data_IF_984757227598
#
_entry.id   IF_984757227598
#
_cell.length_a   1.000
_cell.length_b   1.000
_cell.length_c   1.000
_cell.angle_alpha   90.00
_cell.angle_beta   90.00
_cell.angle_gamma   90.00
#
_symmetry.space_group_name_H-M   'P 1'
#
loop_
_entity.id
_entity.type
_entity.pdbx_description
1 polymer ?
#
# COMPACT_ATOMS: atom_id res chain seq x y z
N UNK A 1 -13.80 64.40 -14.68
CA UNK A 1 -13.68 63.25 -13.28
C UNK A 1 -14.35 62.42 -13.58
N UNK A 2 -13.85 61.15 -14.04
CA UNK A 2 -13.47 59.61 -13.49
C UNK A 2 -11.97 59.19 -13.35
N UNK A 3 -12.49 58.40 -12.18
CA UNK A 3 -10.39 57.80 -11.84
C UNK A 3 -10.81 56.26 -13.01
N UNK A 4 -9.54 56.34 -13.37
CA UNK A 4 -8.54 54.97 -14.47
C UNK A 4 -7.96 54.79 -13.41
N UNK A 5 -8.00 53.72 -13.07
CA UNK A 5 -7.44 52.76 -12.30
C UNK A 5 -6.35 51.61 -13.53
N UNK A 6 -5.12 51.71 -13.06
CA UNK A 6 -4.09 51.28 -13.64
C UNK A 6 -3.77 50.06 -13.50
N UNK A 7 -4.12 48.91 -14.37
CA UNK A 7 -3.92 47.50 -13.96
C UNK A 7 -2.14 47.49 -14.09
N UNK A 8 -1.72 46.74 -12.76
CA UNK A 8 -0.78 46.42 -12.82
C UNK A 8 -0.33 44.94 -13.23
N UNK A 9 0.82 45.19 -14.15
CA UNK A 9 1.20 43.75 -14.84
C UNK A 9 1.57 42.82 -13.65
N UNK A 10 0.69 41.74 -13.49
CA UNK A 10 1.82 40.74 -13.05
C UNK A 10 2.75 40.09 -13.01
N UNK A 11 4.06 40.18 -12.41
CA UNK A 11 5.17 39.30 -12.71
C UNK A 11 4.85 37.84 -12.84
N UNK A 12 5.36 37.77 -13.89
CA UNK A 12 5.20 35.94 -14.23
C UNK A 12 6.44 35.15 -12.72
N UNK A 13 5.19 34.22 -11.99
CA UNK A 13 5.41 33.51 -10.99
C UNK A 13 6.75 32.68 -11.47
N UNK A 14 7.80 32.87 -10.56
CA UNK A 14 9.54 31.90 -10.40
C UNK A 14 9.11 30.69 -10.44
N UNK A 15 9.61 29.87 -10.82
CA UNK A 15 9.76 28.24 -10.55
C UNK A 15 9.91 27.93 -9.01
N UNK A 16 9.17 27.52 -8.90
CA UNK A 16 9.83 26.87 -7.38
C UNK A 16 10.67 25.50 -7.67
N UNK A 17 12.06 26.08 -6.78
CA UNK A 17 13.00 25.45 -6.85
C UNK A 17 12.28 23.91 -5.73
N UNK A 18 13.08 22.89 -6.83
CA UNK A 18 12.54 21.16 -6.17
C UNK A 18 12.84 21.28 -4.70
N UNK A 19 12.17 21.44 -3.64
CA UNK A 19 13.10 21.01 -1.90
C UNK A 19 13.70 20.09 -2.23
N UNK A 20 15.00 19.56 -1.90
CA UNK A 20 16.13 18.83 -1.99
C UNK A 20 15.29 17.75 -1.23
N UNK A 21 15.33 16.43 -1.87
CA UNK A 21 15.13 15.61 -1.51
C UNK A 21 16.56 15.51 -0.15
N UNK A 22 15.81 15.47 1.03
CA UNK A 22 16.98 15.49 2.41
C UNK A 22 16.86 13.96 2.10
N UNK A 23 18.06 12.98 2.68
CA UNK A 23 17.89 11.81 2.70
C UNK A 23 17.50 11.44 4.10
N UNK A 24 16.54 10.16 3.65
CA UNK A 24 15.99 9.54 5.13
C UNK A 24 17.20 9.70 6.29
N UNK A 25 16.53 10.09 7.56
CA UNK A 25 17.82 9.75 8.31
C UNK A 25 18.50 8.59 8.28
N UNK A 26 19.80 8.47 8.61
CA UNK A 26 20.22 7.42 8.63
C UNK A 26 20.00 6.10 9.70
N UNK A 27 19.73 5.41 9.36
CA UNK A 27 19.56 4.10 9.97
C UNK A 27 20.16 4.37 11.58
N UNK A 28 19.31 4.26 12.61
CA UNK A 28 20.38 3.80 13.64
C UNK A 28 20.81 2.78 13.90
N UNK A 29 22.58 2.89 14.11
CA UNK A 29 23.42 1.66 13.90
C UNK A 29 23.55 0.92 15.10
N UNK A 30 23.10 -0.45 14.75
CA UNK A 30 23.28 -1.13 15.60
C UNK A 30 24.82 -1.26 16.15
N UNK A 31 25.09 -1.07 17.22
CA UNK A 31 26.76 -0.75 17.68
C UNK A 31 27.90 -2.03 17.57
N UNK A 32 27.56 -2.70 15.77
CA UNK A 32 29.17 -3.39 15.06
C UNK A 32 29.07 -2.96 13.81
N UNK A 33 28.63 -1.89 13.37
CA UNK A 33 28.91 -1.62 12.43
C UNK A 33 28.35 -2.42 10.89
N UNK A 34 27.25 -3.46 11.15
CA UNK A 34 26.86 -4.00 10.47
C UNK A 34 25.36 -3.63 10.27
N UNK A 35 25.11 -3.11 8.83
CA UNK A 35 23.73 -2.37 8.61
C UNK A 35 22.41 -3.27 9.59
N UNK A 36 21.61 -2.76 10.13
CA UNK A 36 20.64 -3.11 10.69
C UNK A 36 19.28 -3.84 9.32
N UNK A 37 19.23 -5.03 9.90
CA UNK A 37 17.98 -5.89 9.03
C UNK A 37 17.04 -5.05 9.13
N UNK A 38 16.13 -4.62 8.23
CA UNK A 38 15.21 -4.31 7.94
C UNK A 38 13.87 -4.84 7.41
N UNK A 39 12.34 -5.06 8.60
CA UNK A 39 11.57 -5.74 7.31
C UNK A 39 10.93 -4.97 6.78
N UNK A 40 10.56 -4.32 5.72
CA UNK A 40 9.82 -4.01 4.61
C UNK A 40 8.18 -4.81 4.76
N UNK A 41 6.95 -3.89 5.07
CA UNK A 41 6.06 -4.29 5.15
C UNK A 41 5.10 -3.84 3.77
N UNK A 42 4.56 -5.21 2.74
CA UNK A 42 4.30 -4.26 1.47
C UNK A 42 3.00 -5.38 1.61
N UNK A 43 2.08 -4.52 2.12
CA UNK A 43 -0.05 -4.68 1.26
C UNK A 43 0.17 -5.18 0.22
N UNK A 44 -0.25 -6.06 -0.74
CA UNK A 44 -0.51 -6.34 -2.21
C UNK A 44 -1.63 -6.91 -2.64
N UNK A 45 -2.09 -6.77 -3.23
CA UNK A 45 -3.10 -7.44 -4.64
C UNK A 45 -3.05 -7.01 -5.93
N UNK A 46 -3.59 -7.03 -6.55
CA UNK A 46 -3.50 -7.43 -7.83
C UNK A 46 -3.31 -6.59 -8.83
N UNK A 47 -2.66 -5.53 -8.62
CA UNK A 47 -2.93 -4.36 -8.93
C UNK A 47 -1.79 -4.01 -9.55
N UNK A 48 -1.91 -3.01 -10.15
CA UNK A 48 -0.75 -1.68 -11.29
C UNK A 48 -0.15 -0.89 -9.99
N UNK A 49 -0.90 -0.71 -9.26
CA UNK A 49 -0.13 0.38 -8.28
C UNK A 49 0.52 -0.44 -7.28
N UNK A 50 0.16 -1.82 -7.06
CA UNK A 50 0.95 -2.60 -6.04
C UNK A 50 2.21 -3.02 -6.87
N UNK A 51 2.14 -3.64 -8.04
CA UNK A 51 3.26 -3.46 -9.19
C UNK A 51 3.98 -2.25 -8.92
N UNK A 52 3.63 -0.81 -8.95
CA UNK A 52 4.33 0.31 -9.53
C UNK A 52 5.12 -0.01 -8.12
N UNK A 53 5.06 0.07 -6.72
CA UNK A 53 5.02 0.53 -5.44
C UNK A 53 6.42 -0.72 -5.33
N UNK A 54 5.85 -1.71 -5.66
CA UNK A 54 7.20 -3.04 -5.59
C UNK A 54 8.23 -2.04 -6.54
N UNK A 55 8.09 -2.10 -7.65
CA UNK A 55 8.91 -1.79 -8.85
C UNK A 55 10.00 -0.33 -8.11
N UNK A 56 9.13 0.30 -7.40
CA UNK A 56 9.94 1.80 -7.07
C UNK A 56 10.31 1.02 -6.25
N UNK A 57 9.98 0.65 -5.18
CA UNK A 57 11.05 0.04 -3.74
C UNK A 57 12.30 -0.61 -4.00
N UNK A 58 12.16 -1.33 -5.14
CA UNK A 58 13.56 -2.25 -5.60
C UNK A 58 14.51 -1.29 -6.60
N UNK A 59 14.07 0.13 -7.27
CA UNK A 59 14.92 0.63 -7.68
C UNK A 59 15.45 1.89 -7.04
N UNK A 60 14.51 2.53 -6.14
CA UNK A 60 15.52 3.51 -5.02
C UNK A 60 15.09 3.27 -3.09
N UNK A 61 14.78 2.11 -2.80
CA UNK A 61 14.99 2.22 -1.01
C UNK A 61 15.24 0.77 -1.20
N UNK A 62 15.68 0.08 -2.38
CA UNK A 62 15.34 -1.20 -1.85
C UNK A 62 17.70 -1.51 -0.91
N UNK A 63 17.67 -2.27 0.26
CA UNK A 63 18.56 -2.00 0.71
C UNK A 63 19.21 -4.04 1.17
N UNK A 64 20.80 -3.95 1.31
CA UNK A 64 21.36 -5.56 1.65
C UNK A 64 20.87 -5.45 3.06
N UNK A 65 19.96 -6.68 2.98
CA UNK A 65 19.83 -7.56 4.44
C UNK A 65 18.09 -7.22 4.35
N UNK A 66 17.74 -6.46 3.53
CA UNK A 66 16.18 -6.07 3.35
C UNK A 66 15.14 -7.60 3.80
N UNK A 67 14.17 -7.41 4.38
CA UNK A 67 13.21 -8.40 4.77
C UNK A 67 11.95 -8.30 4.18
N UNK A 68 11.38 -8.75 2.91
CA UNK A 68 9.90 -8.05 2.61
C UNK A 68 9.23 -9.29 3.00
N UNK A 69 7.82 -8.29 3.51
CA UNK A 69 6.73 -9.13 4.11
C UNK A 69 5.72 -8.74 3.36
N UNK A 70 5.53 -9.26 2.49
CA UNK A 70 4.11 -9.36 1.60
C UNK A 70 2.53 -10.12 2.23
N UNK A 71 2.06 -9.04 2.51
CA UNK A 71 0.41 -9.22 2.83
C UNK A 71 -0.48 -9.01 2.21
N UNK A 72 -1.53 -10.22 2.17
CA UNK A 72 -2.95 -10.24 1.45
C UNK A 72 -3.93 -9.79 2.26
N UNK A 73 -4.60 -9.31 2.58
CA UNK A 73 -6.34 -9.41 2.79
C UNK A 73 -7.50 -9.31 1.94
N UNK A 74 -7.67 -10.73 2.36
CA UNK A 74 -9.17 -11.48 1.11
C UNK A 74 -10.25 -10.87 2.24
N UNK A 75 -11.10 -9.84 1.48
CA UNK A 75 -12.61 -9.59 2.26
C UNK A 75 -13.40 -10.42 1.83
N UNK A 76 -14.11 -10.70 2.94
CA UNK A 76 -14.81 -11.93 2.34
C UNK A 76 -16.07 -11.29 2.03
N UNK A 77 -16.88 -11.26 0.53
CA UNK A 77 -17.85 -10.84 0.43
C UNK A 77 -19.48 -11.40 0.85
N UNK A 78 -19.78 -10.79 1.78
CA UNK A 78 -21.16 -11.69 1.68
C UNK A 78 -21.79 -10.49 1.22
N UNK A 79 -22.35 -11.72 0.25
CA UNK A 79 -23.93 -11.09 -0.42
C UNK A 79 -25.17 -10.71 0.76
N UNK A 80 -26.26 -9.81 0.24
CA UNK A 80 -26.94 -9.45 1.16
C UNK A 80 -27.86 -10.55 1.84
N UNK A 81 -27.68 -11.92 1.25
CA UNK A 81 -28.81 -12.85 1.11
C UNK A 81 -28.00 -13.62 2.18
N UNK A 82 -26.47 -13.60 2.57
CA UNK A 82 -25.07 -14.25 3.19
C UNK A 82 -25.29 -13.77 4.55
N UNK A 83 -26.13 -12.30 5.17
CA UNK A 83 -25.82 -11.94 6.00
C UNK A 83 -27.22 -12.23 6.44
N UNK A 84 -28.34 -12.16 6.36
CA UNK A 84 -29.26 -12.62 6.94
C UNK A 84 -29.50 -14.04 6.87
N UNK A 85 -28.76 -14.93 6.56
CA UNK A 85 -28.85 -16.05 6.53
C UNK A 85 -28.37 -16.96 7.88
N UNK A 86 -27.00 -15.70 7.88
CA UNK A 86 -26.60 -15.62 9.46
C UNK A 86 -26.84 -15.24 10.34
N UNK A 87 -27.92 -14.21 10.28
CA UNK A 87 -28.72 -13.82 11.43
C UNK A 87 -30.01 -14.49 11.68
N UNK A 88 -30.35 -15.65 10.90
CA UNK A 88 -31.42 -16.31 11.55
C UNK A 88 -31.11 -17.52 11.71
N UNK A 89 -29.74 -18.37 11.71
CA UNK A 89 -28.98 -19.86 11.75
C UNK A 89 -29.83 -20.32 10.91
N UNK A 90 -29.95 -20.02 9.66
CA UNK A 90 -30.71 -20.89 8.75
C UNK A 90 -30.26 -21.05 7.82
N UNK A 91 -29.70 -22.64 7.47
CA UNK A 91 -29.14 -23.29 7.10
C UNK A 91 -28.14 -23.50 6.80
N UNK A 92 -27.36 -25.12 6.72
CA UNK A 92 -26.34 -25.31 6.32
C UNK A 92 -25.42 -25.02 5.04
N UNK A 93 -26.92 -25.31 3.90
CA UNK A 93 -26.31 -25.03 2.48
C UNK A 93 -25.64 -23.29 2.11
N UNK A 94 -25.95 -22.34 2.83
CA UNK A 94 -25.69 -20.98 2.51
C UNK A 94 -24.25 -20.65 3.11
N UNK A 95 -23.91 -21.51 3.95
CA UNK A 95 -22.36 -21.63 4.69
C UNK A 95 -21.54 -22.02 4.13
N UNK A 96 -22.13 -23.16 2.62
CA UNK A 96 -21.35 -23.52 1.35
C UNK A 96 -20.70 -22.65 0.70
N UNK A 97 -21.75 -21.75 0.37
CA UNK A 97 -21.13 -20.94 -0.76
C UNK A 97 -20.40 -19.66 -0.01
N UNK A 98 -20.45 -19.39 0.81
CA UNK A 98 -19.49 -18.23 1.62
C UNK A 98 -18.58 -18.94 1.87
N UNK A 99 -18.28 -20.13 2.34
CA UNK A 99 -16.59 -20.57 2.60
C UNK A 99 -15.81 -20.50 1.51
N UNK A 100 -16.71 -21.51 0.84
CA UNK A 100 -16.11 -21.54 -1.07
C UNK A 100 -15.75 -20.27 -1.86
N UNK A 101 -16.01 -18.90 -1.32
CA UNK A 101 -16.16 -17.47 -2.12
C UNK A 101 -14.64 -16.90 -1.19
N UNK A 102 -14.72 -17.36 0.43
CA UNK A 102 -13.59 -17.18 1.07
C UNK A 102 -12.23 -18.17 0.55
N UNK A 103 -12.67 -19.31 0.36
CA UNK A 103 -11.57 -19.94 0.27
C UNK A 103 -10.61 -19.97 -1.00
N UNK A 104 -12.11 -19.52 -2.07
CA UNK A 104 -11.31 -19.23 -3.44
C UNK A 104 -10.18 -17.30 -3.99
N UNK A 105 -11.07 -16.83 -2.60
CA UNK A 105 -10.22 -15.43 -2.21
C UNK A 105 -8.91 -16.13 -1.69
N UNK A 106 -8.56 -16.71 -0.96
CA UNK A 106 -7.49 -16.99 -0.49
C UNK A 106 -6.53 -17.77 -1.71
N UNK A 107 -7.30 -18.35 -2.45
CA UNK A 107 -6.31 -19.50 -3.48
C UNK A 107 -5.87 -17.77 -4.20
N UNK A 108 -6.92 -17.20 -4.80
CA UNK A 108 -6.17 -15.77 -5.35
C UNK A 108 -5.31 -15.29 -4.86
N UNK A 109 -5.24 -14.80 -3.54
CA UNK A 109 -4.11 -13.94 -2.37
C UNK A 109 -2.95 -14.58 -2.55
N UNK A 110 -2.93 -16.13 -1.97
CA UNK A 110 -1.72 -16.96 -2.48
C UNK A 110 -1.16 -16.96 -4.17
N UNK A 111 -1.71 -17.19 -5.05
CA UNK A 111 -1.30 -16.94 -6.38
C UNK A 111 -0.75 -15.24 -6.21
N UNK A 112 -1.36 -13.89 -5.88
CA UNK A 112 -0.73 -12.66 -5.81
C UNK A 112 0.58 -12.87 -4.95
N UNK A 113 0.48 -13.88 -4.17
CA UNK A 113 1.88 -13.72 -2.82
C UNK A 113 2.60 -14.48 -4.00
N UNK A 114 2.84 -15.31 -4.21
CA UNK A 114 3.92 -16.49 -5.38
C UNK A 114 4.33 -15.44 -6.41
N UNK A 115 3.72 -14.70 -7.21
CA UNK A 115 4.21 -13.99 -7.72
C UNK A 115 5.25 -12.67 -7.41
N UNK A 116 4.61 -12.18 -6.50
CA UNK A 116 5.30 -11.11 -5.62
C UNK A 116 7.15 -12.18 -5.43
N UNK A 117 6.93 -12.54 -4.71
CA UNK A 117 7.85 -13.44 -4.03
C UNK A 117 9.09 -14.03 -5.08
N UNK A 118 8.59 -14.24 -5.95
CA UNK A 118 9.18 -14.90 -6.93
C UNK A 118 9.81 -13.78 -8.05
N UNK A 119 8.99 -12.60 -8.23
CA UNK A 119 10.24 -11.87 -8.60
C UNK A 119 10.96 -11.45 -7.03
N UNK A 120 10.46 -10.74 -6.00
CA UNK A 120 11.67 -9.84 -5.08
C UNK A 120 12.97 -11.25 -4.87
N UNK A 121 12.99 -12.87 -5.51
CA UNK A 121 14.02 -13.86 -5.33
C UNK A 121 14.76 -13.55 -6.28
N UNK A 122 14.36 -12.83 -7.57
CA UNK A 122 15.01 -12.79 -8.57
C UNK A 122 16.22 -11.35 -8.67
N UNK A 123 15.25 -10.43 -7.24
CA UNK A 123 15.99 -9.75 -7.16
C UNK A 123 16.54 -9.59 -5.58
N UNK A 124 17.54 -11.01 -5.04
CA UNK A 124 17.78 -11.03 -3.91
C UNK A 124 17.20 -10.60 -2.94
N UNK A 125 15.89 -10.51 -2.45
CA UNK A 125 15.20 -10.31 -1.00
C UNK A 125 15.16 -11.06 -0.92
N UNK A 126 15.45 -11.33 0.39
CA UNK A 126 14.32 -12.42 1.43
C UNK A 126 13.21 -11.81 1.74
N UNK A 127 11.97 -12.89 1.49
CA UNK A 127 10.55 -12.87 1.63
C UNK A 127 9.78 -13.57 3.08
N UNK A 128 8.97 -13.27 3.16
CA UNK A 128 7.85 -13.75 3.94
C UNK A 128 6.33 -13.06 3.24
N UNK A 129 5.42 -14.53 3.24
CA UNK A 129 4.07 -13.85 2.94
C UNK A 129 2.63 -14.61 3.87
N UNK A 130 1.88 -13.14 4.23
CA UNK A 130 0.59 -13.84 4.37
C UNK A 130 -0.48 -13.38 4.08
N UNK A 131 -1.34 -14.00 4.64
CA UNK A 131 -2.94 -14.44 3.90
C UNK A 131 -3.81 -13.43 4.77
N UNK A 132 -4.46 -13.04 5.43
CA UNK A 132 -5.39 -12.94 6.21
C UNK A 132 -6.63 -12.47 5.67
N UNK A 133 -8.08 -12.93 6.46
CA UNK A 133 -9.31 -12.50 5.92
C UNK A 133 -10.27 -11.51 6.96
N UNK A 134 -10.54 -10.73 6.31
CA UNK A 134 -11.03 -9.62 7.15
C UNK A 134 -11.71 -8.25 6.40
N UNK A 135 -12.32 -7.91 6.85
CA UNK A 135 -13.85 -6.97 5.88
C UNK A 135 -12.95 -5.77 6.47
N UNK A 136 -12.01 -5.38 7.22
CA UNK A 136 -10.98 -3.93 7.22
C UNK A 136 -9.76 -3.96 7.25
N UNK A 137 -9.16 -4.09 5.83
CA UNK A 137 -7.74 -4.22 5.02
C UNK A 137 -7.11 -2.93 5.92
N UNK A 138 -7.58 -1.93 6.01
CA UNK A 138 -6.55 -0.93 6.67
C UNK A 138 -6.03 -0.96 8.05
N UNK A 139 -7.19 -1.64 8.36
CA UNK A 139 -6.63 -1.76 9.92
C UNK A 139 -5.59 -3.18 10.05
N UNK A 140 -6.54 -3.76 9.99
CA UNK A 140 -5.13 -5.71 9.38
C UNK A 140 -3.69 -5.07 8.93
N UNK A 141 -3.75 -4.16 7.97
CA UNK A 141 -2.39 -3.63 7.14
C UNK A 141 -1.44 -3.23 8.40
N UNK A 142 -1.96 -2.10 9.55
CA UNK A 142 -1.47 -1.42 10.11
C UNK A 142 -1.26 -2.36 11.50
N UNK A 143 -2.21 -3.30 11.92
CA UNK A 143 -1.49 -3.78 12.95
C UNK A 143 -1.18 -5.29 12.74
N UNK A 144 -1.11 -5.81 11.57
CA UNK A 144 0.34 -6.59 11.39
C UNK A 144 1.78 -5.95 11.17
N UNK A 145 1.51 -5.02 10.47
CA UNK A 145 3.15 -4.28 10.23
C UNK A 145 3.33 -4.05 11.87
N UNK A 146 2.65 -3.73 12.72
CA UNK A 146 3.33 -3.71 14.07
C UNK A 146 3.33 -4.90 15.13
N UNK A 147 2.77 -6.05 14.32
CA UNK A 147 3.11 -7.14 15.18
C UNK A 147 4.54 -8.15 14.51
N UNK A 148 4.45 -7.80 13.14
CA UNK A 148 6.23 -8.13 12.46
C UNK A 148 7.11 -7.29 12.79
N UNK A 149 6.81 -6.31 13.87
CA UNK A 149 7.94 -5.19 13.87
C UNK A 149 8.66 -4.88 12.88
N UNK A 150 7.50 -4.04 11.52
CA UNK A 150 7.57 -3.59 10.16
C UNK A 150 8.99 -1.98 10.37
N UNK A 151 9.91 -1.69 9.43
CA UNK A 151 10.26 -0.64 10.17
C UNK A 151 10.26 0.19 9.09
N UNK A 152 9.54 -0.03 8.13
CA UNK A 152 8.50 0.46 6.74
C UNK A 152 7.36 0.17 5.93
N UNK A 153 6.67 0.44 6.25
CA UNK A 153 4.94 0.34 5.09
C UNK A 153 5.21 0.92 3.76
N UNK A 154 5.36 -0.04 2.78
CA UNK A 154 5.15 0.51 1.39
C UNK A 154 4.34 0.21 0.76
N UNK A 155 2.99 1.54 -0.20
CA UNK A 155 2.02 0.93 -0.76
C UNK A 155 2.40 1.52 -1.95
N UNK A 156 1.19 1.17 -2.76
CA UNK A 156 0.93 2.46 -3.89
C UNK A 156 -0.12 3.17 -3.33
N UNK A 157 -0.62 4.24 -4.33
CA UNK A 157 -1.98 4.91 -3.95
C UNK A 157 -2.74 4.42 -5.73
N UNK A 158 -4.06 4.49 -5.29
CA UNK A 158 -4.89 4.30 -6.80
C UNK A 158 -4.97 5.87 -7.26
N UNK A 159 -4.73 5.63 -8.93
CA UNK A 159 -4.89 7.52 -9.20
C UNK A 159 -6.19 6.68 -10.76
N UNK A 160 -7.42 6.97 -10.08
CA UNK A 160 -8.21 7.10 -11.37
C UNK A 160 -8.48 8.14 -11.97
N UNK A 161 -8.30 7.40 -13.22
CA UNK A 161 -7.82 8.45 -14.28
C UNK A 161 -8.23 9.95 -14.58
N UNK A 162 -7.39 10.89 -15.25
CA UNK A 162 -7.63 11.83 -15.82
C UNK A 162 -8.34 13.12 -15.34
N UNK A 163 -9.20 12.96 -14.47
CA UNK A 163 -9.90 13.88 -13.42
C UNK A 163 -9.78 14.05 -12.46
N UNK A 164 -9.31 15.04 -11.38
CA UNK A 164 -9.63 16.17 -10.81
C UNK A 164 -8.73 15.37 -9.48
N UNK A 165 -7.90 15.79 -8.85
CA UNK A 165 -6.98 15.60 -7.30
C UNK A 165 -6.26 13.70 -7.27
N UNK A 166 -5.64 13.98 -6.34
CA UNK A 166 -4.88 12.91 -5.79
C UNK A 166 -5.61 12.42 -4.84
N UNK A 167 -6.19 11.48 -5.18
CA UNK A 167 -7.22 10.47 -4.24
C UNK A 167 -6.58 9.30 -3.71
N UNK A 168 -6.11 9.88 -2.16
CA UNK A 168 -5.66 8.85 -1.53
C UNK A 168 -6.58 7.39 -1.85
N UNK A 169 -6.26 6.13 -2.49
CA UNK A 169 -7.07 5.43 -1.73
C UNK A 169 -7.64 4.82 -0.53
N UNK A 170 -8.92 4.55 -0.51
CA UNK A 170 -9.64 4.19 1.35
C UNK A 170 -8.31 3.20 1.99
N UNK A 171 -7.83 2.46 1.75
CA UNK A 171 -6.99 1.84 2.31
C UNK A 171 -5.44 2.52 2.47
N UNK A 172 -4.29 3.04 1.91
CA UNK A 172 -3.62 3.83 1.71
C UNK A 172 -4.04 4.85 2.78
N UNK A 173 -4.94 5.52 2.79
CA UNK A 173 -5.61 6.99 3.62
C UNK A 173 -5.62 6.62 4.74
N UNK A 174 -6.23 5.27 4.79
CA UNK A 174 -6.47 5.10 6.17
C UNK A 174 -4.69 4.62 7.12
N UNK A 175 -4.47 3.57 6.28
CA UNK A 175 -2.85 2.98 7.12
C UNK A 175 -1.51 4.48 7.04
N UNK A 176 -1.91 5.72 6.34
CA UNK A 176 -1.53 6.69 6.50
C UNK A 176 -1.37 7.45 7.60
N UNK A 177 -2.91 7.74 8.26
CA UNK A 177 -3.52 7.78 9.29
C UNK A 177 -3.08 7.63 10.44
N UNK A 178 -3.28 5.97 10.55
CA UNK A 178 -3.05 4.74 11.60
C UNK A 178 -1.61 4.01 11.64
N UNK A 179 -0.83 4.58 10.82
CA UNK A 179 0.61 3.24 11.00
C UNK A 179 1.56 4.38 11.80
N UNK A 180 1.97 3.89 12.78
CA UNK A 180 2.77 4.13 13.82
C UNK A 180 4.65 4.00 13.30
N UNK A 181 4.86 3.64 12.42
CA UNK A 181 5.72 2.99 11.51
C UNK A 181 5.97 4.02 10.41
N UNK A 182 6.90 4.37 9.42
CA UNK A 182 7.03 5.23 8.45
C UNK A 182 6.34 4.14 7.51
N UNK A 183 5.46 5.26 6.68
CA UNK A 183 4.82 4.71 6.10
C UNK A 183 5.35 5.28 4.52
N UNK A 184 5.91 4.65 3.24
CA UNK A 184 5.72 5.29 1.91
C UNK A 184 4.93 5.27 0.65
N UNK A 185 4.27 5.76 0.13
CA UNK A 185 3.36 5.87 -0.86
C UNK A 185 3.86 6.42 -2.03
N UNK A 186 3.58 5.05 -2.98
CA UNK A 186 4.15 5.56 -4.36
C UNK A 186 2.95 5.77 -5.41
N UNK A 187 2.61 7.19 -5.05
CA UNK A 187 2.04 7.79 -6.62
C UNK A 187 1.53 7.08 -8.16
N UNK A 188 0.48 7.39 -8.88
CA UNK A 188 0.62 7.48 -9.75
C UNK A 188 1.86 7.66 -11.05
N UNK A 189 2.16 7.38 -12.37
CA UNK A 189 3.01 7.77 -13.16
C UNK A 189 2.28 9.25 -13.58
N UNK A 190 2.26 10.60 -13.45
CA UNK A 190 2.11 11.34 -14.33
C UNK A 190 2.18 11.18 -15.71
N UNK A 191 1.00 11.20 -16.38
CA UNK A 191 0.58 11.16 -17.99
C UNK A 191 1.47 12.19 -18.55
N UNK A 192 2.11 12.85 -19.16
CA UNK A 192 2.71 14.05 -19.54
C UNK A 192 1.65 14.63 -20.57
N UNK A 193 1.09 15.47 -20.31
CA UNK A 193 0.29 15.90 -21.56
C UNK A 193 0.92 16.16 -22.77
#
# INVERSE_FOLDING_TARGET
MPSLFSFGRSEPAQPVSNPATTPLPNPVESGNGQARERTIFMPIDSSEHCNRAFHWYLDNVKRTGDKLCFVHVVEPAFTGASAVALSMEALPMLIGDTRLSVEDGIGQGRSVLKNFMAEAKSHQVNTNAMVYVNNRPGFTIVDCAKENNADLIVMGNRGLGTMSRTFLGSVSDYVLHHANIPVLIVPPKQNKK
#
